data_IF_781398614997
#
_entry.id   IF_781398614997
#
_cell.length_a   1.000
_cell.length_b   1.000
_cell.length_c   1.000
_cell.angle_alpha   90.00
_cell.angle_beta   90.00
_cell.angle_gamma   90.00
#
_symmetry.space_group_name_H-M   'P 1'
#
loop_
_entity.id
_entity.type
_entity.pdbx_description
1 polymer ?
#
# COMPACT_ATOMS: atom_id res chain seq x y z
N UNK A 1 15.81 23.99 -23.57
CA UNK A 1 16.00 23.42 -24.55
C UNK A 1 16.42 23.02 -25.33
N UNK A 2 17.68 22.86 -25.76
CA UNK A 2 18.74 22.22 -26.42
C UNK A 2 18.49 20.58 -25.89
N UNK A 3 19.04 20.87 -24.57
CA UNK A 3 19.19 19.53 -23.87
C UNK A 3 17.46 19.04 -23.38
N UNK A 4 16.87 18.97 -23.29
CA UNK A 4 14.87 18.54 -23.57
C UNK A 4 14.91 17.85 -24.91
N UNK A 5 15.08 18.45 -25.58
CA UNK A 5 15.03 18.02 -27.54
C UNK A 5 15.89 16.55 -27.80
N UNK A 6 17.37 16.88 -27.19
CA UNK A 6 18.20 15.90 -27.46
C UNK A 6 17.89 14.36 -26.66
N UNK A 7 17.48 14.61 -25.31
CA UNK A 7 17.14 13.52 -24.68
C UNK A 7 15.71 13.41 -24.84
N UNK A 8 15.12 14.21 -25.92
CA UNK A 8 13.68 13.25 -25.90
C UNK A 8 14.08 12.29 -27.28
N UNK A 9 14.47 12.42 -28.42
CA UNK A 9 14.83 12.49 -29.53
C UNK A 9 15.76 10.58 -29.26
N UNK A 10 16.15 10.83 -27.95
CA UNK A 10 17.08 9.11 -27.78
C UNK A 10 15.78 8.78 -26.95
N UNK A 11 14.86 8.85 -26.08
CA UNK A 11 14.65 8.49 -25.08
C UNK A 11 13.03 8.15 -25.44
N UNK A 12 12.74 8.71 -26.97
CA UNK A 12 11.24 8.58 -27.55
C UNK A 12 10.62 7.47 -27.73
N UNK A 13 11.80 6.41 -28.45
CA UNK A 13 11.05 5.48 -28.70
C UNK A 13 10.76 4.24 -27.58
N UNK A 14 11.90 4.36 -26.58
CA UNK A 14 11.33 3.63 -25.08
C UNK A 14 9.92 4.04 -24.56
N UNK A 15 10.05 5.24 -24.39
CA UNK A 15 8.41 5.73 -23.98
C UNK A 15 7.05 5.46 -24.66
N UNK A 16 7.13 5.81 -25.86
CA UNK A 16 6.20 4.87 -26.86
C UNK A 16 6.39 3.55 -26.58
N UNK A 17 7.18 2.89 -27.01
CA UNK A 17 7.16 1.08 -26.84
C UNK A 17 6.48 0.98 -26.13
N UNK A 18 6.99 1.32 -24.50
CA UNK A 18 6.46 0.91 -23.04
C UNK A 18 5.02 1.84 -22.75
N UNK A 19 4.73 2.43 -23.64
CA UNK A 19 3.29 2.91 -23.55
C UNK A 19 1.99 2.01 -24.37
N UNK A 20 2.41 1.76 -25.42
CA UNK A 20 2.19 0.72 -26.13
C UNK A 20 1.90 -0.38 -25.82
N UNK A 21 2.68 -1.16 -25.14
CA UNK A 21 3.22 -2.26 -24.07
C UNK A 21 2.04 -2.36 -22.91
N UNK A 22 1.54 -1.08 -22.17
CA UNK A 22 1.00 -0.81 -21.14
C UNK A 22 -0.63 -0.76 -21.88
N UNK A 23 -0.63 -0.65 -23.00
CA UNK A 23 -1.94 -0.52 -23.31
C UNK A 23 -2.70 0.96 -23.27
N UNK A 24 -1.60 2.30 -22.94
CA UNK A 24 -1.94 3.85 -22.98
C UNK A 24 -1.70 4.27 -23.69
N UNK A 25 -2.14 5.72 -24.14
CA UNK A 25 -2.13 6.55 -25.04
C UNK A 25 -0.67 7.38 -24.74
N UNK A 26 0.20 7.23 -25.40
CA UNK A 26 1.70 7.40 -25.12
C UNK A 26 1.65 8.65 -25.21
N UNK A 27 0.79 10.01 -25.26
CA UNK A 27 0.48 11.64 -24.98
C UNK A 27 0.40 11.52 -23.88
N UNK A 28 -0.15 10.39 -23.02
CA UNK A 28 -0.34 10.84 -21.32
C UNK A 28 1.25 10.66 -20.88
N UNK A 29 1.81 9.19 -20.97
CA UNK A 29 2.75 9.24 -20.80
C UNK A 29 3.87 9.78 -20.95
N UNK A 30 4.13 10.50 -22.29
CA UNK A 30 5.25 11.77 -22.45
C UNK A 30 4.69 13.01 -21.96
N UNK A 31 3.84 13.32 -21.11
CA UNK A 31 3.65 14.84 -20.60
C UNK A 31 3.98 14.28 -18.90
N UNK A 32 3.41 13.49 -18.24
CA UNK A 32 4.15 13.03 -17.28
C UNK A 32 5.85 12.70 -17.12
N UNK A 33 6.41 11.79 -18.36
CA UNK A 33 7.93 11.89 -18.33
C UNK A 33 8.52 13.14 -18.30
N UNK A 34 7.82 13.75 -19.25
CA UNK A 34 8.67 15.30 -19.81
C UNK A 34 8.41 16.14 -17.95
N UNK A 35 7.21 15.91 -17.73
CA UNK A 35 7.04 16.62 -16.17
C UNK A 35 8.11 16.51 -15.46
N UNK A 36 8.04 14.78 -14.65
CA UNK A 36 8.84 14.40 -14.16
C UNK A 36 10.29 14.68 -14.19
N UNK A 37 10.79 14.33 -15.11
CA UNK A 37 12.31 13.93 -15.44
C UNK A 37 12.85 14.89 -16.43
N UNK A 38 11.94 16.32 -17.48
CA UNK A 38 12.86 16.40 -18.40
C UNK A 38 13.05 15.30 -19.46
N UNK A 39 12.27 14.01 -19.61
CA UNK A 39 12.95 12.91 -20.35
C UNK A 39 14.53 12.55 -19.80
N UNK A 40 14.87 12.57 -18.98
CA UNK A 40 16.02 12.22 -18.18
C UNK A 40 15.99 10.69 -17.37
N UNK A 41 16.42 9.56 -18.12
CA UNK A 41 16.53 8.31 -17.21
C UNK A 41 17.49 8.58 -15.58
N UNK A 42 18.23 9.30 -15.93
CA UNK A 42 19.31 9.72 -14.76
C UNK A 42 18.73 10.88 -13.86
N UNK A 43 17.25 11.20 -13.99
CA UNK A 43 17.06 12.53 -12.96
C UNK A 43 16.85 11.88 -12.06
N UNK A 44 16.62 13.24 -10.98
CA UNK A 44 17.02 13.12 -9.14
C UNK A 44 16.73 14.32 -8.70
N UNK A 45 16.36 14.13 -7.63
CA UNK A 45 15.89 15.85 -6.82
C UNK A 45 17.21 15.83 -6.24
N UNK A 46 18.00 17.21 -6.70
CA UNK A 46 19.30 17.76 -5.76
C UNK A 46 18.80 19.12 -5.43
N UNK A 47 19.45 19.61 -4.02
CA UNK A 47 19.09 20.84 -3.82
C UNK A 47 20.55 21.29 -4.63
N UNK A 48 20.18 22.31 -5.50
CA UNK A 48 21.60 22.58 -6.09
C UNK A 48 21.86 24.24 -5.45
N UNK A 49 20.67 25.12 -4.47
CA UNK A 49 21.18 26.16 -3.82
C UNK A 49 21.78 26.02 -2.01
N UNK A 50 21.48 24.67 -1.75
CA UNK A 50 21.98 24.13 -0.54
C UNK A 50 22.08 22.41 -0.63
N UNK A 51 23.49 22.19 -1.16
CA UNK A 51 23.98 20.79 -1.36
C UNK A 51 24.20 19.91 0.10
N UNK A 52 23.95 20.81 1.46
CA UNK A 52 24.30 19.98 2.46
C UNK A 52 22.63 19.37 2.78
N UNK A 53 21.36 20.02 2.22
CA UNK A 53 20.32 19.06 2.18
C UNK A 53 19.76 17.98 1.56
N UNK A 54 21.18 17.35 0.89
CA UNK A 54 20.40 16.15 0.49
C UNK A 54 21.18 15.11 1.28
N UNK A 55 20.00 14.93 2.05
CA UNK A 55 20.20 14.27 3.29
C UNK A 55 19.78 12.04 3.28
N UNK A 56 19.28 11.66 1.41
CA UNK A 56 18.83 10.45 1.46
C UNK A 56 20.29 10.12 0.69
N UNK A 57 20.99 9.42 0.79
CA UNK A 57 21.79 8.25 0.11
C UNK A 57 20.78 7.59 -1.28
N UNK A 58 21.18 7.82 -2.33
CA UNK A 58 20.66 7.17 -3.42
C UNK A 58 20.82 5.74 -3.56
N UNK A 59 20.48 4.96 -4.66
CA UNK A 59 20.80 3.67 -4.87
C UNK A 59 21.88 3.39 -5.60
N UNK A 60 22.46 4.58 -6.37
CA UNK A 60 24.15 4.94 -7.13
C UNK A 60 24.87 5.29 -5.91
N UNK A 61 24.91 5.60 -4.86
CA UNK A 61 26.00 6.26 -3.70
C UNK A 61 25.40 7.70 -3.69
N UNK A 62 25.17 8.54 -4.17
CA UNK A 62 25.02 9.81 -4.30
C UNK A 62 24.19 10.13 -3.71
N UNK A 63 24.06 11.51 -3.01
CA UNK A 63 23.28 12.13 -2.38
C UNK A 63 22.27 13.53 -2.90
N UNK A 64 20.81 13.14 -2.30
CA UNK A 64 19.93 13.80 -2.56
C UNK A 64 18.68 13.66 -1.99
N UNK A 65 17.87 15.01 -2.29
CA UNK A 65 17.08 15.03 -1.30
C UNK A 65 15.77 14.43 -0.71
N UNK A 66 15.53 13.53 -2.09
CA UNK A 66 14.89 11.70 -1.80
C UNK A 66 15.41 10.48 -2.85
N UNK A 67 14.59 9.85 -2.74
CA UNK A 67 15.10 8.00 -3.23
C UNK A 67 14.26 8.70 -4.47
N UNK A 68 13.87 9.50 -4.92
CA UNK A 68 13.09 9.86 -6.40
C UNK A 68 14.22 10.06 -7.43
N UNK A 69 14.10 8.76 -8.90
CA UNK A 69 15.20 8.85 -9.76
C UNK A 69 14.00 8.30 -10.99
N UNK A 70 15.27 8.56 -12.32
CA UNK A 70 14.46 8.53 -13.40
C UNK A 70 13.50 8.49 -14.10
N UNK A 71 12.65 8.54 -15.50
CA UNK A 71 11.46 9.20 -16.04
C UNK A 71 10.46 9.61 -15.09
N UNK A 72 9.93 8.69 -14.48
CA UNK A 72 8.92 8.73 -13.38
C UNK A 72 8.79 9.44 -11.66
N UNK A 73 10.27 9.56 -11.29
CA UNK A 73 10.90 10.18 -10.46
C UNK A 73 10.03 9.40 -9.30
N UNK A 74 10.07 7.68 -9.77
CA UNK A 74 9.61 6.58 -8.19
C UNK A 74 10.21 6.73 -6.96
N UNK A 75 9.69 6.33 -5.66
CA UNK A 75 10.94 6.43 -4.30
C UNK A 75 11.51 5.11 -4.58
N UNK A 76 11.75 4.87 -3.75
CA UNK A 76 12.42 3.22 -3.49
C UNK A 76 11.56 2.16 -3.54
N UNK A 77 10.30 2.30 -2.82
CA UNK A 77 9.12 1.69 -2.18
C UNK A 77 8.28 1.95 -3.48
N UNK A 78 7.77 2.46 -4.06
CA UNK A 78 7.04 2.53 -4.79
C UNK A 78 7.85 1.99 -6.03
N UNK A 79 8.92 1.97 -6.44
CA UNK A 79 9.76 1.41 -7.22
C UNK A 79 10.12 -0.23 -7.12
N UNK A 80 10.11 -0.21 -5.93
CA UNK A 80 10.02 -1.71 -5.50
C UNK A 80 8.49 -2.05 -5.80
N UNK A 81 7.21 -2.06 -5.57
CA UNK A 81 6.01 -2.21 -5.83
C UNK A 81 5.64 -2.78 -7.41
N UNK A 82 6.45 -1.45 -8.21
CA UNK A 82 6.06 -1.68 -9.67
C UNK A 82 7.04 -2.98 -9.85
N UNK A 83 8.56 -3.13 -9.54
CA UNK A 83 9.14 -3.80 -10.40
C UNK A 83 8.15 -5.75 -9.69
N UNK A 84 7.71 -5.47 -8.92
CA UNK A 84 7.03 -6.86 -7.80
C UNK A 84 5.79 -6.99 -8.41
N UNK A 85 4.89 -6.16 -8.80
CA UNK A 85 3.88 -6.79 -9.34
C UNK A 85 3.93 -6.26 -11.10
N UNK A 86 4.98 -5.54 -12.02
CA UNK A 86 4.79 -6.29 -13.22
C UNK A 86 6.17 -6.21 -14.05
N UNK A 87 7.27 -6.25 -13.13
CA UNK A 87 8.49 -6.59 -13.47
C UNK A 87 8.63 -8.04 -14.05
N UNK A 88 7.55 -9.27 -14.04
CA UNK A 88 7.78 -10.81 -14.86
C UNK A 88 7.29 -10.13 -15.95
N UNK A 89 6.39 -9.34 -16.20
CA UNK A 89 5.92 -8.63 -17.99
C UNK A 89 6.85 -8.22 -18.52
N UNK A 90 7.93 -8.04 -18.08
CA UNK A 90 8.65 -6.69 -18.96
C UNK A 90 10.27 -8.05 -18.82
N UNK A 91 10.83 -9.14 -18.27
CA UNK A 91 11.43 -9.82 -18.15
C UNK A 91 12.28 -10.01 -16.75
N UNK A 92 12.23 -9.70 -15.81
CA UNK A 92 12.70 -9.75 -14.45
C UNK A 92 12.30 -10.69 -14.11
N UNK A 93 13.20 -12.22 -14.19
CA UNK A 93 12.50 -13.54 -12.97
C UNK A 93 12.57 -12.83 -11.72
N UNK A 94 11.64 -13.96 -11.49
CA UNK A 94 11.07 -14.05 -9.89
C UNK A 94 10.44 -12.30 -9.09
N UNK A 95 10.37 -11.57 -10.03
CA UNK A 95 10.27 -10.34 -9.80
C UNK A 95 9.36 -9.84 -8.20
N UNK A 96 8.12 -10.65 -8.47
CA UNK A 96 7.76 -10.71 -6.98
C UNK A 96 8.11 -10.93 -5.51
N UNK A 97 9.13 -11.45 -5.81
CA UNK A 97 9.71 -12.20 -4.26
C UNK A 97 10.86 -11.15 -4.17
N UNK A 98 11.45 -9.95 -4.94
CA UNK A 98 12.46 -9.07 -5.05
C UNK A 98 12.11 -8.05 -3.54
N UNK A 99 13.72 -8.65 -2.82
CA UNK A 99 13.40 -7.27 -1.78
C UNK A 99 13.85 -6.14 -2.19
N UNK A 100 13.57 -5.04 -0.96
CA UNK A 100 13.58 -3.61 -1.79
C UNK A 100 15.26 -3.44 -1.87
N UNK A 101 16.39 -4.25 -1.96
CA UNK A 101 17.66 -3.67 -2.04
C UNK A 101 17.64 -4.07 -3.40
N UNK A 102 17.41 -5.21 -3.33
CA UNK A 102 17.79 -6.11 -5.18
C UNK A 102 16.20 -5.43 -6.03
N UNK A 103 15.41 -5.10 -6.08
CA UNK A 103 14.43 -4.27 -6.82
C UNK A 103 15.07 -3.08 -6.97
N UNK A 104 15.90 -2.14 -6.23
CA UNK A 104 16.35 -0.96 -6.08
C UNK A 104 18.11 -1.29 -6.96
N UNK A 105 18.13 -1.88 -7.13
CA UNK A 105 19.73 -2.26 -7.90
C UNK A 105 20.36 -1.96 -9.12
N UNK A 106 21.35 -1.65 -9.61
CA UNK A 106 21.46 -0.52 -10.28
C UNK A 106 21.13 -1.21 -11.72
N UNK A 107 21.18 -2.47 -12.03
CA UNK A 107 20.55 -3.51 -12.92
C UNK A 107 19.31 -2.95 -13.60
N UNK A 108 18.46 -3.20 -12.37
CA UNK A 108 16.88 -2.76 -12.33
C UNK A 108 16.50 -1.26 -12.24
N UNK A 109 17.46 -0.78 -11.44
CA UNK A 109 16.79 0.30 -11.48
C UNK A 109 17.41 1.81 -12.60
N UNK A 110 18.47 1.29 -13.25
CA UNK A 110 19.13 2.29 -14.51
C UNK A 110 18.79 1.51 -15.42
N UNK A 111 18.07 0.83 -15.67
CA UNK A 111 17.31 -0.15 -16.77
C UNK A 111 16.72 0.92 -17.32
N UNK A 112 16.90 1.57 -18.31
CA UNK A 112 15.96 2.69 -19.09
C UNK A 112 14.73 2.20 -19.32
N UNK A 113 14.51 1.11 -20.11
CA UNK A 113 13.15 0.06 -20.64
C UNK A 113 12.12 0.03 -19.42
N UNK A 114 12.77 -0.54 -18.03
CA UNK A 114 12.09 -0.90 -17.00
C UNK A 114 11.81 0.29 -16.42
N UNK A 115 12.10 1.11 -16.67
CA UNK A 115 11.87 2.68 -15.68
C UNK A 115 10.08 3.23 -16.69
N UNK A 116 10.60 3.03 -18.31
CA UNK A 116 9.51 3.31 -18.87
C UNK A 116 8.64 2.43 -18.93
N UNK A 117 8.81 0.93 -18.98
CA UNK A 117 8.08 0.20 -18.53
C UNK A 117 7.02 0.48 -17.15
N UNK A 118 7.48 0.38 -16.12
CA UNK A 118 6.80 0.88 -14.47
C UNK A 118 6.62 2.24 -14.73
N UNK A 119 6.59 3.17 -15.09
CA UNK A 119 6.03 4.36 -15.49
C UNK A 119 4.80 4.51 -16.33
N UNK A 120 4.74 3.45 -17.47
CA UNK A 120 3.73 3.07 -18.23
C UNK A 120 2.43 2.20 -17.34
N UNK A 121 2.91 1.66 -16.72
CA UNK A 121 2.19 0.63 -15.77
C UNK A 121 1.49 1.86 -14.48
N UNK A 122 1.83 2.22 -14.09
CA UNK A 122 1.58 3.05 -13.00
C UNK A 122 0.67 4.13 -13.66
N UNK A 123 1.17 4.70 -14.74
CA UNK A 123 0.50 5.62 -15.60
C UNK A 123 -1.09 5.32 -15.83
N UNK A 124 -0.96 3.82 -16.46
CA UNK A 124 -2.10 3.09 -16.59
C UNK A 124 -3.11 2.85 -15.03
N UNK A 125 -2.51 2.71 -14.50
CA UNK A 125 -3.52 2.43 -13.13
C UNK A 125 -3.89 3.53 -12.55
N UNK A 126 -3.00 4.55 -12.54
CA UNK A 126 -3.67 6.07 -12.30
C UNK A 126 -4.59 6.72 -13.13
N UNK A 127 -4.44 6.56 -14.71
CA UNK A 127 -6.24 6.74 -15.85
C UNK A 127 -7.42 5.81 -15.50
N UNK A 128 -6.98 4.72 -14.71
CA UNK A 128 -8.36 4.17 -14.40
C UNK A 128 -8.65 4.36 -13.13
N UNK A 129 -7.83 4.80 -12.08
CA UNK A 129 -8.28 5.05 -10.72
C UNK A 129 -8.99 6.69 -10.64
N UNK A 130 -8.03 7.29 -11.39
CA UNK A 130 -8.66 9.08 -11.52
C UNK A 130 -10.03 9.15 -12.33
N UNK A 131 -10.34 8.45 -12.87
CA UNK A 131 -11.74 7.97 -13.94
C UNK A 131 -12.90 8.28 -12.82
N UNK A 132 -12.32 7.61 -11.68
CA UNK A 132 -13.73 7.71 -10.87
C UNK A 132 -13.88 8.97 -9.91
N UNK A 133 -12.91 9.97 -10.05
CA UNK A 133 -13.00 11.23 -9.21
C UNK A 133 -12.97 12.54 -9.98
N UNK A 134 -13.50 12.51 -11.02
CA UNK A 134 -14.01 13.51 -11.77
C UNK A 134 -12.57 14.62 -12.74
N UNK A 135 -12.65 15.26 -13.18
CA UNK A 135 -11.59 16.20 -14.45
C UNK A 135 -11.55 15.67 -15.68
N UNK A 136 -11.56 16.86 -16.56
CA UNK A 136 -11.48 16.42 -18.16
C UNK A 136 -10.30 16.38 -18.75
N UNK A 137 -8.85 16.70 -17.66
CA UNK A 137 -7.98 16.63 -18.45
C UNK A 137 -7.03 15.08 -17.67
N UNK A 138 -7.26 14.01 -18.91
CA UNK A 138 -6.39 13.11 -18.38
C UNK A 138 -4.83 12.72 -17.95
N UNK A 139 -3.88 14.19 -18.29
CA UNK A 139 -2.54 14.25 -17.72
C UNK A 139 -2.87 14.98 -16.25
N UNK A 140 -3.43 15.85 -16.39
CA UNK A 140 -3.67 16.04 -14.78
C UNK A 140 -3.83 15.46 -13.80
N UNK A 141 -5.76 14.46 -13.88
CA UNK A 141 -5.90 13.42 -12.97
C UNK A 141 -4.56 11.97 -12.90
N UNK A 142 -4.21 12.02 -13.99
CA UNK A 142 -2.85 11.41 -13.44
C UNK A 142 -1.42 11.67 -12.66
N UNK A 143 -1.46 13.20 -13.11
CA UNK A 143 -0.26 13.75 -12.14
C UNK A 143 -0.78 13.81 -10.68
N UNK A 144 -2.26 14.47 -10.38
CA UNK A 144 -2.50 14.69 -9.79
C UNK A 144 -2.75 13.13 -8.67
N UNK A 145 -2.79 12.40 -9.31
CA UNK A 145 -2.61 10.44 -8.25
C UNK A 145 -0.90 9.88 -8.49
N UNK A 146 -0.51 10.87 -9.20
CA UNK A 146 1.31 10.56 -9.23
C UNK A 146 2.12 11.44 -8.22
N UNK A 147 1.46 12.56 -8.10
CA UNK A 147 2.53 13.13 -6.95
C UNK A 147 1.52 13.52 -5.48
N UNK A 148 0.38 12.88 -5.25
CA UNK A 148 -0.48 12.87 -4.22
C UNK A 148 -0.73 11.77 -3.97
N UNK A 149 -0.30 10.56 -4.59
CA UNK A 149 -0.93 9.58 -4.12
C UNK A 149 -2.25 8.95 -3.61
N UNK A 150 -2.58 7.52 -3.39
CA UNK A 150 -3.90 7.06 -3.29
C UNK A 150 -4.55 7.44 -2.22
N UNK A 151 -4.04 8.30 -1.51
CA UNK A 151 -4.30 9.14 -0.03
C UNK A 151 -5.05 10.64 -0.25
N UNK A 152 -3.97 11.48 -0.98
CA UNK A 152 -4.83 12.73 -1.20
C UNK A 152 -4.96 13.28 -2.63
N UNK A 153 -4.70 11.93 -3.58
CA UNK A 153 -4.77 12.28 -4.89
C UNK A 153 -6.66 12.56 -5.12
N UNK A 154 -7.08 11.54 -4.44
CA UNK A 154 -8.41 11.14 -5.00
C UNK A 154 -9.27 11.74 -4.03
N UNK A 155 -8.80 12.44 -2.98
CA UNK A 155 -9.31 13.65 -2.62
C UNK A 155 -9.47 14.95 -2.67
N UNK A 156 -8.53 15.26 -3.71
CA UNK A 156 -8.17 16.46 -4.39
C UNK A 156 -8.89 16.21 -5.84
N UNK A 157 -8.70 15.16 -6.71
CA UNK A 157 -9.92 15.31 -7.83
C UNK A 157 -11.05 15.54 -7.70
N UNK A 158 -11.67 14.18 -6.11
CA UNK A 158 -13.07 14.60 -5.51
C UNK A 158 -13.24 16.03 -5.48
N UNK A 159 -12.33 16.53 -4.95
CA UNK A 159 -13.00 18.17 -4.55
C UNK A 159 -12.90 19.24 -5.10
N UNK A 160 -12.00 18.57 -6.34
CA UNK A 160 -11.94 19.89 -8.06
C UNK A 160 -13.18 19.70 -8.44
N UNK A 161 -14.19 18.05 -8.88
CA UNK A 161 -15.32 17.67 -9.05
C UNK A 161 -16.27 18.20 -8.19
N UNK A 162 -16.82 18.61 -7.11
CA UNK A 162 -17.22 18.42 -5.84
C UNK A 162 -17.57 20.03 -5.71
N UNK A 163 -16.57 20.38 -5.35
CA UNK A 163 -16.23 21.98 -4.85
C UNK A 163 -15.37 22.49 -5.47
N UNK A 164 -15.42 23.08 -6.76
CA UNK A 164 -14.27 23.62 -7.54
C UNK A 164 -13.48 25.20 -6.94
N UNK A 165 -14.73 25.73 -6.70
CA UNK A 165 -14.09 27.46 -5.84
C UNK A 165 -13.73 27.13 -4.32
N UNK A 166 -14.15 25.69 -3.74
CA UNK A 166 -13.12 25.57 -2.47
C UNK A 166 -11.96 25.61 -2.51
N UNK A 167 -11.13 26.11 -1.51
CA UNK A 167 -10.06 26.61 -1.49
C UNK A 167 -8.90 25.02 -1.15
N UNK A 168 -7.89 25.37 -2.06
CA UNK A 168 -6.68 23.82 -1.61
C UNK A 168 -6.66 23.30 -0.38
N UNK A 169 -6.22 24.25 0.47
CA UNK A 169 -5.95 24.03 1.92
C UNK A 169 -6.77 23.49 2.76
N UNK A 170 -8.25 23.50 2.57
CA UNK A 170 -9.35 22.38 3.43
C UNK A 170 -9.12 21.10 2.64
N UNK A 171 -8.52 20.46 1.53
CA UNK A 171 -8.25 19.48 1.15
C UNK A 171 -6.95 18.86 1.27
N UNK A 172 -5.85 19.74 1.34
CA UNK A 172 -4.38 19.26 0.95
C UNK A 172 -3.70 20.09 2.39
N UNK A 173 -3.07 19.23 2.99
CA UNK A 173 -1.99 19.53 4.40
C UNK A 173 -1.13 20.91 3.97
N UNK A 174 -0.78 21.48 4.89
CA UNK A 174 0.28 22.75 4.77
C UNK A 174 1.41 22.22 4.30
N UNK A 175 1.87 21.24 4.79
CA UNK A 175 3.11 20.30 3.81
C UNK A 175 3.06 20.21 2.49
N UNK A 176 2.02 19.08 1.96
CA UNK A 176 2.23 19.29 0.94
C UNK A 176 1.81 20.27 -0.16
N UNK A 177 1.24 21.16 0.31
CA UNK A 177 0.96 22.55 -0.10
C UNK A 177 2.69 23.29 0.10
N UNK A 178 3.27 23.60 0.59
CA UNK A 178 4.44 23.91 0.48
C UNK A 178 5.40 23.05 -0.18
N UNK A 179 5.64 21.96 -0.05
CA UNK A 179 6.44 20.63 -0.87
C UNK A 179 5.94 21.42 -2.73
N UNK A 180 5.42 22.01 -2.75
CA UNK A 180 4.42 21.65 -4.29
C UNK A 180 3.95 23.50 -4.61
N UNK A 181 4.21 24.17 -3.97
CA UNK A 181 3.60 25.46 -3.80
C UNK A 181 3.86 25.70 -5.64
N UNK A 182 3.95 25.70 -6.42
CA UNK A 182 4.27 25.56 -8.22
C UNK A 182 3.18 25.32 -8.38
N UNK A 183 2.30 24.32 -7.86
CA UNK A 183 0.96 23.56 -8.10
C UNK A 183 -0.36 24.39 -7.26
N UNK A 184 0.19 24.55 -6.09
CA UNK A 184 -0.87 25.07 -4.81
C UNK A 184 -0.84 26.46 -4.52
N UNK A 185 0.12 26.90 -4.68
CA UNK A 185 0.39 28.35 -4.65
C UNK A 185 0.74 28.08 -3.13
N UNK A 186 -0.07 29.06 -2.07
CA UNK A 186 0.20 29.02 -0.60
C UNK A 186 -1.05 28.38 -0.01
N UNK A 187 -1.88 28.03 -0.84
CA UNK A 187 -3.08 26.85 -0.70
C UNK A 187 -4.33 27.80 -0.79
N UNK A 188 -4.53 29.03 -0.98
CA UNK A 188 -5.92 29.94 -0.80
C UNK A 188 -6.28 29.89 -2.43
N UNK A 189 -5.52 29.29 -3.30
CA UNK A 189 -6.48 29.23 -4.37
C UNK A 189 -7.40 27.98 -4.70
N UNK A 190 -7.97 28.06 -5.54
CA UNK A 190 -9.59 27.24 -5.70
C UNK A 190 -8.61 25.81 -6.11
N UNK A 191 -9.76 25.07 -5.97
CA UNK A 191 -8.99 23.39 -6.38
C UNK A 191 -9.32 23.32 -7.84
N UNK A 192 -10.13 24.32 -8.70
CA UNK A 192 -10.54 24.52 -10.11
C UNK A 192 -8.89 25.09 -10.59
N UNK A 193 -8.46 26.46 -9.93
CA UNK A 193 -7.09 26.99 -10.23
C UNK A 193 -6.10 26.05 -10.15
N UNK A 194 -5.61 25.14 -9.10
CA UNK A 194 -4.87 24.09 -8.88
C UNK A 194 -4.28 22.72 -9.83
N UNK A 195 -6.11 22.55 -10.23
CA UNK A 195 -5.61 21.59 -11.02
C UNK A 195 -5.61 22.24 -12.46
N UNK A 196 -6.10 22.97 -13.08
CA UNK A 196 -5.92 23.85 -14.02
C UNK A 196 -4.72 24.27 -14.33
N UNK A 197 -3.86 24.83 -13.24
CA UNK A 197 -2.59 24.78 -12.88
C UNK A 197 -1.68 23.38 -13.26
N UNK A 198 -1.56 22.45 -12.72
CA UNK A 198 -1.55 21.39 -13.01
C UNK A 198 -1.46 21.02 -14.91
N UNK A 199 -2.50 21.08 -15.50
CA UNK A 199 -2.74 20.85 -16.53
C UNK A 199 -2.22 21.54 -17.56
N UNK A 200 -2.03 22.84 -17.30
CA UNK A 200 -1.37 23.75 -18.10
C UNK A 200 0.77 23.89 -17.60
N UNK A 201 0.53 22.66 -17.13
CA UNK A 201 2.28 22.19 -16.52
C UNK A 201 2.58 21.04 -17.17
N UNK A 202 1.73 20.24 -17.21
CA UNK A 202 1.48 18.67 -18.63
C UNK A 202 1.73 19.63 -19.65
N UNK A 203 0.85 20.62 -20.29
CA UNK A 203 0.66 21.31 -21.29
C UNK A 203 1.99 21.61 -22.47
N UNK A 204 2.71 21.86 -20.95
CA UNK A 204 4.29 22.12 -21.56
C UNK A 204 4.99 21.32 -22.35
N UNK A 205 4.35 20.03 -22.01
CA UNK A 205 5.33 18.94 -23.15
C UNK A 205 4.35 18.40 -24.49
N UNK A 206 2.99 19.33 -24.22
CA UNK A 206 2.31 19.07 -25.60
C UNK A 206 3.08 18.43 -26.96
N UNK A 207 4.17 19.91 -27.04
CA UNK A 207 4.90 19.38 -28.26
C UNK A 207 5.47 18.02 -28.43
N UNK A 208 6.00 17.55 -27.56
CA UNK A 208 6.38 16.24 -27.73
C UNK A 208 5.47 15.13 -27.76
N UNK A 209 3.95 15.42 -27.08
CA UNK A 209 2.94 14.38 -27.04
C UNK A 209 2.31 14.48 -28.70
N UNK A 210 2.78 15.63 -29.40
CA UNK A 210 1.91 14.93 -30.38
C UNK A 210 2.73 15.08 -31.81
N UNK A 211 4.24 14.64 -31.05
CA UNK A 211 5.32 13.85 -32.29
C UNK A 211 4.94 12.60 -31.70
N UNK A 212 4.16 11.93 -31.25
CA UNK A 212 4.55 10.81 -30.81
C UNK A 212 3.47 9.51 -31.76
N UNK A 213 2.13 10.37 -32.40
CA UNK A 213 1.60 9.91 -33.67
C UNK A 213 0.62 8.80 -32.45
N UNK A 214 -0.83 9.14 -33.11
CA UNK A 214 -1.84 8.30 -32.65
C UNK A 214 -1.89 6.53 -33.25
N UNK A 215 -1.25 5.87 -32.74
CA UNK A 215 -1.27 4.38 -33.30
C UNK A 215 -2.52 3.61 -33.22
N UNK A 216 -2.85 4.33 -32.30
CA UNK A 216 -4.93 3.95 -31.73
C UNK A 216 -5.88 4.39 -32.44
N UNK A 217 -5.38 5.49 -33.45
CA UNK A 217 -6.44 5.80 -34.52
C UNK A 217 -7.11 5.18 -35.51
N UNK A 218 -6.38 4.03 -35.56
CA UNK A 218 -7.47 3.02 -36.68
C UNK A 218 -8.73 2.24 -35.65
N UNK A 219 -8.87 2.17 -34.88
CA UNK A 219 -10.04 1.80 -33.79
C UNK A 219 -10.69 2.63 -33.45
N UNK A 220 -11.77 2.98 -33.87
CA UNK A 220 -12.96 3.83 -32.78
C UNK A 220 -13.05 3.42 -31.65
N UNK A 221 -13.22 4.23 -30.38
CA UNK A 221 -13.57 3.58 -29.35
C UNK A 221 -15.12 3.61 -29.03
N UNK A 222 -15.30 2.45 -29.49
CA UNK A 222 -17.05 1.82 -29.66
C UNK A 222 -17.34 0.40 -29.24
N UNK A 223 -16.85 -0.23 -30.17
CA UNK A 223 -16.96 -1.49 -30.15
C UNK A 223 -16.36 -2.50 -29.49
N UNK A 224 -16.91 -2.64 -28.27
CA UNK A 224 -16.23 -4.41 -27.91
C UNK A 224 -16.79 -4.68 -26.19
N UNK A 225 -17.68 -3.66 -25.64
CA UNK A 225 -18.83 -3.84 -24.42
C UNK A 225 -20.51 -3.97 -25.30
N UNK A 226 -20.74 -4.98 -25.85
CA UNK A 226 -21.93 -5.69 -25.83
C UNK A 226 -21.95 -6.84 -26.56
N UNK A 227 -21.77 -8.27 -25.56
CA UNK A 227 -22.75 -9.34 -26.59
C UNK A 227 -22.76 -10.33 -25.71
N UNK A 228 -23.55 -10.26 -24.62
CA UNK A 228 -24.22 -11.55 -24.22
C UNK A 228 -25.48 -10.95 -22.65
N UNK A 229 -26.52 -10.48 -23.42
CA UNK A 229 -27.52 -10.23 -22.77
C UNK A 229 -28.59 -11.56 -23.96
N UNK A 230 -29.45 -12.21 -23.84
CA UNK A 230 -30.39 -12.51 -24.29
C UNK A 230 -31.83 -11.91 -24.21
N UNK A 231 -32.49 -11.62 -25.09
CA UNK A 231 -33.80 -11.05 -25.25
C UNK A 231 -34.57 -10.76 -23.65
N UNK A 232 -34.89 -9.41 -24.02
CA UNK A 232 -36.41 -9.24 -23.42
C UNK A 232 -37.01 -7.49 -23.83
N UNK A 233 -37.77 -7.17 -24.37
CA UNK A 233 -38.39 -5.87 -25.25
C UNK A 233 -38.97 -4.96 -24.09
N UNK A 234 -39.15 -3.58 -23.30
CA UNK A 234 -40.08 -2.90 -23.21
C UNK A 234 -39.39 -2.07 -22.81
N UNK A 235 -39.67 -0.84 -23.32
CA UNK A 235 -39.76 0.94 -23.42
C UNK A 235 -40.10 1.53 -22.24
N UNK A 236 -39.39 2.63 -22.26
CA UNK A 236 -39.84 4.02 -21.29
C UNK A 236 -38.56 4.44 -19.99
N UNK A 237 -38.51 5.34 -20.36
CA UNK A 237 -38.00 6.19 -19.03
C UNK A 237 -39.13 7.52 -18.61
N UNK A 238 -39.29 7.82 -17.71
CA UNK A 238 -39.07 8.65 -17.18
C UNK A 238 -37.97 9.39 -15.46
N UNK A 239 -37.39 10.09 -15.33
CA UNK A 239 -36.49 10.24 -14.62
C UNK A 239 -36.95 10.65 -12.98
N UNK A 240 -36.60 10.25 -12.23
CA UNK A 240 -37.22 10.66 -11.03
C UNK A 240 -35.82 9.83 -9.70
N UNK A 241 -35.27 11.28 -9.20
CA UNK A 241 -34.67 11.45 -7.76
C UNK A 241 -34.47 10.08 -7.20
N UNK A 242 -32.70 10.19 -7.39
CA UNK A 242 -32.26 9.57 -5.61
C UNK A 242 -30.95 10.60 -4.95
N UNK A 243 -31.72 10.62 -4.06
CA UNK A 243 -30.78 11.02 -2.79
C UNK A 243 -29.83 10.08 -2.40
N UNK A 244 -28.57 10.61 -2.58
CA UNK A 244 -27.46 10.31 -1.42
C UNK A 244 -27.45 8.57 -1.14
N UNK A 245 -26.08 8.90 -0.30
CA UNK A 245 -25.21 7.69 0.35
C UNK A 245 -25.28 6.33 0.35
N UNK A 246 -24.38 5.98 1.07
CA UNK A 246 -24.14 4.80 1.77
C UNK A 246 -25.64 3.93 1.58
N UNK A 247 -25.83 2.79 1.30
CA UNK A 247 -26.51 1.39 1.60
C UNK A 247 -25.08 1.35 2.74
N UNK A 248 -25.25 0.71 3.47
CA UNK A 248 -26.21 0.15 4.59
C UNK A 248 -26.96 -0.73 4.01
N UNK A 249 -27.09 -2.00 2.70
CA UNK A 249 -27.50 -2.85 2.14
C UNK A 249 -26.75 -4.27 2.66
N UNK A 250 -25.28 -3.92 3.52
CA UNK A 250 -24.58 -4.98 3.75
C UNK A 250 -24.21 -5.77 3.00
N UNK A 251 -24.11 -5.84 1.79
CA UNK A 251 -23.51 -6.56 0.77
C UNK A 251 -21.88 -6.01 -0.01
N UNK A 252 -21.42 -7.07 -0.18
CA UNK A 252 -19.67 -7.08 -0.87
C UNK A 252 -19.32 -7.65 -2.45
N UNK A 253 -19.28 -7.28 -3.12
CA UNK A 253 -19.26 -7.79 -4.73
C UNK A 253 -18.00 -7.47 -4.97
N UNK A 254 -17.98 -8.43 -6.48
CA UNK A 254 -16.28 -7.82 -7.48
C UNK A 254 -16.60 -6.53 -7.92
N UNK A 255 -14.98 -5.70 -7.81
CA UNK A 255 -15.09 -4.28 -8.14
C UNK A 255 -15.21 -3.65 -7.04
N UNK A 256 -15.85 -3.84 -5.71
CA UNK A 256 -15.59 -2.78 -4.56
C UNK A 256 -14.43 -3.43 -3.73
N UNK A 257 -13.34 -2.22 -2.83
CA UNK A 257 -12.55 -2.65 -2.49
C UNK A 257 -12.70 -1.49 -1.02
N UNK A 258 -11.41 -2.09 -0.15
CA UNK A 258 -11.12 -1.04 0.98
C UNK A 258 -11.68 -2.56 2.26
N UNK A 259 -11.56 -1.89 3.14
CA UNK A 259 -11.24 -2.30 4.74
C UNK A 259 -12.65 -3.55 5.10
N UNK A 260 -14.04 -3.55 4.12
CA UNK A 260 -14.75 -4.56 4.27
C UNK A 260 -14.71 -5.78 3.47
N UNK A 261 -13.85 -5.68 2.33
CA UNK A 261 -13.32 -6.28 1.50
C UNK A 261 -12.22 -7.07 1.39
N UNK A 262 -11.19 -6.24 2.51
CA UNK A 262 -10.25 -7.13 3.27
C UNK A 262 -10.50 -7.78 4.10
N UNK A 263 -11.20 -7.50 4.58
CA UNK A 263 -12.28 -8.64 5.84
C UNK A 263 -12.61 -9.74 5.53
N UNK A 264 -13.62 -9.26 4.51
CA UNK A 264 -14.17 -10.71 4.11
C UNK A 264 -12.93 -11.51 3.73
N UNK A 265 -11.61 -10.99 2.92
CA UNK A 265 -10.86 -11.80 2.41
C UNK A 265 -10.15 -12.38 3.16
N UNK A 266 -10.01 -11.79 4.23
CA UNK A 266 -9.43 -12.06 5.44
C UNK A 266 -9.86 -13.46 6.25
N UNK A 267 -11.32 -13.43 6.68
CA UNK A 267 -12.42 -14.41 6.83
C UNK A 267 -12.48 -15.70 5.77
N UNK A 268 -12.56 -15.64 4.70
CA UNK A 268 -12.61 -16.97 3.54
C UNK A 268 -11.11 -17.03 3.92
N UNK A 269 -10.01 -16.45 3.37
CA UNK A 269 -8.73 -16.60 3.48
C UNK A 269 -7.96 -18.02 5.06
N UNK A 270 -8.81 -17.38 6.52
CA UNK A 270 -8.87 -18.51 7.61
C UNK A 270 -9.73 -19.62 7.28
N UNK A 271 -10.43 -19.82 6.39
CA UNK A 271 -11.18 -20.83 6.33
C UNK A 271 -10.95 -21.20 5.09
N UNK A 272 -9.64 -21.56 4.64
CA UNK A 272 -8.44 -22.01 3.50
C UNK A 272 -9.01 -21.72 2.20
N UNK A 273 -9.74 -20.73 2.10
CA UNK A 273 -10.45 -19.94 0.24
C UNK A 273 -8.82 -20.19 0.08
N UNK A 274 -9.06 -20.41 -1.33
CA UNK A 274 -8.26 -20.18 -2.15
C UNK A 274 -8.61 -19.43 -3.07
N UNK A 275 -7.82 -18.47 -4.24
CA UNK A 275 -7.85 -17.93 -5.29
C UNK A 275 -8.32 -18.27 -6.46
N UNK A 276 -8.88 -18.18 -7.64
CA UNK A 276 -8.52 -18.99 -9.25
C UNK A 276 -6.99 -19.40 -9.66
N UNK A 277 -6.26 -19.18 -8.60
CA UNK A 277 -4.60 -19.55 -8.96
C UNK A 277 -4.79 -21.05 -8.05
N UNK A 278 -5.29 -21.29 -7.53
CA UNK A 278 -5.14 -22.29 -6.50
C UNK A 278 -4.03 -21.76 -5.51
N UNK A 279 -4.17 -20.78 -5.22
CA UNK A 279 -3.17 -20.24 -4.01
C UNK A 279 -3.86 -19.37 -3.27
N UNK A 280 -2.98 -19.91 -1.77
CA UNK A 280 -4.14 -19.25 -0.69
C UNK A 280 -4.64 -17.41 -1.13
N UNK A 281 -5.40 -17.58 -0.36
CA UNK A 281 -6.57 -16.47 -0.58
C UNK A 281 -5.88 -14.83 0.06
N UNK A 282 -5.43 -14.01 -0.79
CA UNK A 282 -4.92 -12.89 0.29
C UNK A 282 -5.99 -11.85 0.34
N UNK A 283 -5.76 -11.16 1.62
CA UNK A 283 -6.52 -9.72 1.76
C UNK A 283 -5.60 -8.71 1.36
N UNK A 284 -5.81 -8.73 0.20
CA UNK A 284 -5.36 -6.84 -0.61
C UNK A 284 -6.08 -6.04 -0.33
N UNK A 285 -7.41 -5.99 0.21
CA UNK A 285 -8.32 -5.24 -0.05
C UNK A 285 -9.41 -4.83 -1.03
N UNK A 286 -9.41 -5.52 -2.03
CA UNK A 286 -9.44 -5.67 -3.71
C UNK A 286 -10.42 -7.01 -3.68
N UNK A 287 -11.68 -6.55 -4.32
CA UNK A 287 -12.62 -7.48 -4.73
C UNK A 287 -12.20 -7.99 -5.82
N UNK A 288 -11.00 -8.30 -6.27
CA UNK A 288 -10.91 -9.58 -7.77
C UNK A 288 -11.47 -10.69 -8.10
N UNK A 289 -10.56 -10.96 -9.12
CA UNK A 289 -11.03 -12.51 -9.52
C UNK A 289 -10.82 -13.73 -8.63
N UNK A 290 -9.59 -13.01 -7.87
CA UNK A 290 -9.27 -14.42 -6.93
C UNK A 290 -10.56 -14.57 -5.69
N UNK A 291 -11.22 -13.19 -4.99
CA UNK A 291 -12.04 -12.95 -4.49
C UNK A 291 -13.20 -13.57 -4.97
N UNK A 292 -13.48 -13.18 -5.84
CA UNK A 292 -15.14 -13.70 -7.01
C UNK A 292 -14.93 -15.04 -6.76
N UNK A 293 -13.49 -15.57 -7.05
CA UNK A 293 -13.12 -17.28 -7.01
C UNK A 293 -13.91 -17.74 -5.84
N UNK A 294 -13.31 -17.42 -4.83
CA UNK A 294 -13.07 -17.77 -3.30
C UNK A 294 -14.67 -17.82 -2.24
N UNK A 295 -15.59 -16.32 -3.25
CA UNK A 295 -16.74 -16.16 -2.56
C UNK A 295 -17.55 -17.74 -3.14
N UNK A 296 -17.64 -17.62 -4.46
CA UNK A 296 -18.12 -18.35 -5.19
C UNK A 296 -18.30 -20.03 -4.99
N UNK A 297 -17.27 -20.25 -4.48
CA UNK A 297 -16.65 -21.34 -3.92
C UNK A 297 -16.80 -21.62 -2.65
N UNK A 298 -17.08 -20.65 -1.59
CA UNK A 298 -17.81 -20.81 -0.10
C UNK A 298 -19.13 -20.94 -0.64
N UNK A 299 -19.93 -19.79 -1.30
CA UNK A 299 -21.55 -19.98 -1.73
C UNK A 299 -21.51 -21.25 -1.88
N UNK A 300 -20.89 -22.44 -2.69
CA UNK A 300 -21.60 -23.29 -3.21
C UNK A 300 -21.16 -24.71 -1.85
N UNK A 301 -20.60 -24.68 -1.16
CA UNK A 301 -20.01 -25.33 -0.05
C UNK A 301 -21.15 -25.17 1.29
N UNK A 302 -21.60 -24.19 1.20
CA UNK A 302 -22.65 -23.39 2.05
C UNK A 302 -24.21 -23.49 1.60
N UNK A 303 -24.16 -23.96 0.41
CA UNK A 303 -25.88 -24.14 -0.16
C UNK A 303 -26.20 -23.09 -0.30
N UNK A 304 -25.72 -21.58 -0.38
CA UNK A 304 -26.60 -20.38 -0.55
C UNK A 304 -26.19 -20.32 -2.47
N UNK A 305 -26.91 -19.17 -2.85
CA UNK A 305 -27.34 -18.58 -4.51
C UNK A 305 -25.55 -18.25 -4.52
N UNK A 306 -24.82 -18.64 -5.62
CA UNK A 306 -23.76 -18.53 -6.48
C UNK A 306 -23.59 -17.74 -7.20
N UNK A 307 -23.75 -16.19 -6.69
CA UNK A 307 -23.78 -15.50 -7.14
C UNK A 307 -22.61 -14.22 -7.33
N UNK A 308 -21.69 -14.53 -6.49
CA UNK A 308 -20.62 -13.89 -6.61
C UNK A 308 -20.85 -12.50 -5.28
N UNK A 309 -22.02 -12.41 -4.98
CA UNK A 309 -22.50 -11.27 -3.86
C UNK A 309 -22.22 -11.85 -2.58
N UNK A 310 -21.59 -11.06 -1.77
CA UNK A 310 -21.41 -11.16 0.09
C UNK A 310 -22.58 -10.55 0.44
N UNK A 311 -23.59 -10.95 0.45
CA UNK A 311 -24.92 -10.30 0.89
C UNK A 311 -25.29 -11.02 2.61
N UNK A 312 -26.13 -10.41 2.84
CA UNK A 312 -26.78 -10.95 4.69
C UNK A 312 -26.42 -12.62 4.78
N UNK A 313 -26.74 -13.07 3.98
CA UNK A 313 -27.12 -14.60 3.88
C UNK A 313 -25.48 -15.21 4.01
N UNK A 314 -24.73 -14.64 2.85
CA UNK A 314 -23.26 -15.03 2.62
C UNK A 314 -22.50 -14.50 4.03
N UNK A 315 -23.20 -13.42 4.03
CA UNK A 315 -22.27 -13.06 5.66
C UNK A 315 -22.57 -13.83 6.93
N UNK A 316 -23.57 -14.18 7.29
CA UNK A 316 -24.42 -15.12 8.33
C UNK A 316 -23.78 -16.21 8.41
N UNK A 317 -23.46 -16.92 7.39
CA UNK A 317 -23.07 -17.94 6.75
C UNK A 317 -21.36 -18.38 7.42
N UNK A 318 -20.80 -17.02 6.68
CA UNK A 318 -18.99 -16.47 7.18
C UNK A 318 -18.90 -16.64 8.36
N UNK A 319 -19.76 -15.64 9.16
CA UNK A 319 -19.76 -15.76 10.95
C UNK A 319 -19.89 -17.26 11.66
N UNK A 320 -20.97 -18.31 10.87
CA UNK A 320 -21.37 -19.54 11.36
C UNK A 320 -19.94 -20.37 11.27
N UNK A 321 -19.38 -20.34 9.84
CA UNK A 321 -18.29 -21.53 9.13
C UNK A 321 -17.39 -20.64 9.66
N UNK A 322 -16.50 -19.35 10.34
CA UNK A 322 -15.26 -19.16 10.94
C UNK A 322 -15.64 -19.52 12.71
N UNK A 323 -17.07 -19.32 13.16
CA UNK A 323 -17.03 -19.81 14.45
C UNK A 323 -17.17 -21.13 14.60
N UNK A 324 -17.40 -22.06 13.80
CA UNK A 324 -17.05 -23.50 13.66
C UNK A 324 -15.70 -24.02 13.45
N UNK A 325 -15.14 -23.45 12.74
CA UNK A 325 -13.29 -23.46 12.13
C UNK A 325 -12.95 -23.05 13.53
N UNK A 326 -13.28 -22.09 14.25
CA UNK A 326 -12.72 -21.78 15.53
C UNK A 326 -12.77 -22.58 16.34
N UNK A 327 -13.91 -22.95 16.43
CA UNK A 327 -14.61 -24.58 17.22
C UNK A 327 -13.74 -26.05 17.18
N UNK A 328 -14.05 -25.94 15.83
CA UNK A 328 -12.99 -27.35 15.77
C UNK A 328 -11.73 -27.04 15.62
N UNK A 329 -10.85 -26.28 15.45
CA UNK A 329 -9.85 -25.43 15.38
C UNK A 329 -9.25 -25.70 17.29
N UNK A 330 -10.26 -25.22 17.93
CA UNK A 330 -10.07 -25.11 19.82
C UNK A 330 -9.99 -26.53 20.29
N UNK A 331 -10.59 -27.33 19.46
CA UNK A 331 -11.29 -28.88 19.76
C UNK A 331 -9.86 -29.76 19.49
N UNK A 332 -9.38 -29.41 17.85
CA UNK A 332 -8.06 -30.00 17.77
C UNK A 332 -7.13 -29.51 18.18
N UNK A 333 -6.89 -28.15 18.62
CA UNK A 333 -5.62 -27.44 19.73
C UNK A 333 -5.98 -28.33 21.10
N UNK A 334 -6.86 -28.48 21.54
CA UNK A 334 -7.09 -29.48 22.88
C UNK A 334 -6.55 -30.84 22.46
N UNK A 335 -6.86 -31.02 21.45
CA UNK A 335 -6.60 -32.68 21.37
C UNK A 335 -4.94 -32.55 20.61
N UNK A 336 -4.71 -31.43 20.39
CA UNK A 336 -3.05 -31.54 20.24
C UNK A 336 -2.12 -30.91 21.24
N UNK A 337 -2.99 -30.30 22.37
CA UNK A 337 -2.16 -30.24 24.03
C UNK A 337 -2.01 -31.39 24.33
N UNK A 338 -0.69 -31.75 24.65
CA UNK A 338 0.46 -30.71 24.94
C UNK A 338 2.07 -31.94 25.50
N UNK A 339 3.03 -31.24 25.39
CA UNK A 339 3.57 -31.16 27.03
C UNK A 339 3.14 -29.16 27.40
N UNK A 340 2.70 -29.61 28.94
CA UNK A 340 2.47 -28.44 29.78
C UNK A 340 3.87 -28.06 29.88
N UNK A 341 4.23 -26.46 29.99
CA UNK A 341 5.54 -25.88 30.67
C UNK A 341 5.29 -24.60 30.24
N UNK A 342 5.49 -24.03 29.31
CA UNK A 342 5.65 -22.65 28.60
C UNK A 342 4.59 -21.37 29.62
N UNK A 343 4.89 -20.84 30.74
CA UNK A 343 3.48 -20.12 30.93
C UNK A 343 3.25 -19.10 30.12
N UNK A 344 2.27 -18.28 30.05
CA UNK A 344 1.58 -17.04 29.34
C UNK A 344 2.79 -16.10 29.36
N UNK A 345 2.93 -14.73 28.69
CA UNK A 345 3.17 -13.85 28.92
C UNK A 345 2.56 -12.84 29.89
N UNK A 346 0.90 -13.18 30.10
CA UNK A 346 0.15 -12.60 31.49
C UNK A 346 0.77 -13.57 32.45
N UNK A 347 1.12 -14.35 32.46
CA UNK A 347 1.45 -15.37 33.55
C UNK A 347 2.36 -14.94 34.71
N UNK A 348 2.58 -14.54 36.00
CA UNK A 348 3.34 -14.30 36.63
C UNK A 348 4.74 -14.64 36.96
N UNK A 349 4.79 -16.40 35.87
CA UNK A 349 6.08 -17.33 36.38
C UNK A 349 6.65 -17.24 34.75
N UNK A 350 6.48 -16.08 33.96
CA UNK A 350 6.75 -16.31 32.41
C UNK A 350 8.28 -15.14 32.69
N UNK A 351 9.25 -15.26 32.47
CA UNK A 351 10.39 -14.48 32.86
C UNK A 351 9.84 -13.18 31.33
N UNK A 352 9.33 -13.04 31.09
CA UNK A 352 8.86 -11.51 30.24
C UNK A 352 7.41 -10.58 30.44
N UNK A 353 6.94 -11.15 32.21
CA UNK A 353 5.88 -10.63 32.76
C UNK A 353 5.77 -9.42 32.74
N UNK A 354 7.42 -9.11 33.07
CA UNK A 354 7.39 -7.56 33.29
C UNK A 354 7.13 -6.72 32.38
N UNK A 355 7.69 -7.22 31.09
CA UNK A 355 8.12 -6.45 30.04
C UNK A 355 6.32 -6.30 29.60
N UNK A 356 5.66 -7.98 29.31
CA UNK A 356 4.16 -7.53 29.06
C UNK A 356 3.25 -6.74 30.16
N UNK A 357 3.38 -6.63 31.23
CA UNK A 357 2.75 -6.09 32.03
C UNK A 357 3.14 -4.55 31.65
N UNK A 358 4.69 -3.73 31.35
CA UNK A 358 4.38 -2.70 31.09
C UNK A 358 3.73 -2.21 30.10
N UNK A 359 3.78 -3.07 28.70
CA UNK A 359 3.18 -3.22 27.41
C UNK A 359 1.77 -2.43 27.49
N UNK A 360 1.20 -3.47 28.38
CA UNK A 360 -0.46 -3.48 28.44
C UNK A 360 -0.88 -2.39 29.62
N UNK A 361 0.01 -1.86 30.20
CA UNK A 361 -0.26 -0.96 31.18
C UNK A 361 0.03 0.69 30.04
N UNK A 362 0.62 0.91 29.08
CA UNK A 362 1.20 1.68 27.94
C UNK A 362 -0.03 1.84 27.09
N UNK A 363 -0.38 0.71 26.65
CA UNK A 363 -1.53 0.47 25.75
C UNK A 363 -2.76 1.23 26.17
N UNK A 364 -3.15 1.13 27.96
CA UNK A 364 -4.70 0.98 28.39
C UNK A 364 -4.19 2.55 28.63
N UNK A 365 -2.81 3.28 29.05
CA UNK A 365 -3.20 4.69 29.02
C UNK A 365 -3.33 5.23 27.49
N UNK A 366 -3.83 4.81 26.03
CA UNK A 366 -3.45 5.20 25.30
C UNK A 366 -5.14 5.08 24.74
N UNK A 367 -6.06 4.72 25.55
CA UNK A 367 -7.65 4.28 25.65
C UNK A 367 -8.07 4.05 24.25
N UNK A 368 -9.01 4.99 23.92
CA UNK A 368 -9.28 5.11 21.98
C UNK A 368 -8.27 5.30 20.87
N UNK A 369 -7.17 6.17 21.53
CA UNK A 369 -6.41 6.43 20.26
C UNK A 369 -5.91 4.72 20.21
N UNK A 370 -5.44 3.91 21.47
CA UNK A 370 -5.20 2.69 21.30
C UNK A 370 -6.14 1.79 20.53
N UNK A 371 -7.27 2.21 19.81
CA UNK A 371 -7.68 1.62 18.52
C UNK A 371 -8.63 0.27 19.00
N UNK A 372 -8.09 -0.61 20.07
CA UNK A 372 -8.71 -1.97 20.82
C UNK A 372 -10.57 -2.40 21.05
N UNK A 373 -10.46 -3.16 20.53
CA UNK A 373 -11.97 -3.78 20.46
C UNK A 373 -12.38 -4.25 21.93
N UNK A 374 -11.08 -4.73 22.51
CA UNK A 374 -11.49 -5.49 23.62
C UNK A 374 -10.24 -5.55 24.50
N UNK A 375 -10.68 -5.82 25.83
CA UNK A 375 -9.22 -6.28 26.62
C UNK A 375 -8.58 -7.51 25.95
N UNK A 376 -8.87 -8.45 25.24
CA UNK A 376 -8.38 -9.26 24.84
C UNK A 376 -7.38 -8.92 23.83
N UNK A 377 -8.06 -8.46 22.65
CA UNK A 377 -7.11 -7.64 21.52
C UNK A 377 -5.73 -6.39 22.00
N UNK A 378 -6.22 -6.09 23.13
CA UNK A 378 -5.39 -5.42 23.80
C UNK A 378 -3.59 -5.74 24.27
N UNK A 379 -4.08 -7.28 24.85
CA UNK A 379 -3.15 -8.26 25.54
C UNK A 379 -2.52 -9.11 24.85
N UNK A 380 -3.15 -9.15 23.33
CA UNK A 380 -2.56 -9.89 22.31
C UNK A 380 -1.69 -9.04 21.64
N UNK A 381 -1.80 -7.46 21.27
CA UNK A 381 -1.03 -6.66 20.89
C UNK A 381 0.05 -6.36 21.65
N UNK A 382 -0.33 -5.95 23.57
CA UNK A 382 1.03 -5.99 24.65
C UNK A 382 2.14 -7.19 23.85
N UNK A 383 1.46 -8.82 24.14
CA UNK A 383 2.28 -9.92 23.83
C UNK A 383 3.10 -10.04 22.81
N UNK A 384 2.32 -9.47 20.99
CA UNK A 384 3.48 -8.84 19.87
C UNK A 384 4.39 -7.88 20.16
N UNK A 385 4.13 -6.77 20.98
CA UNK A 385 4.72 -5.38 21.62
C UNK A 385 5.99 -6.24 22.06
N UNK A 386 5.60 -7.23 23.04
CA UNK A 386 7.09 -8.07 24.30
C UNK A 386 8.04 -8.52 23.00
N UNK A 387 7.62 -9.22 21.98
CA UNK A 387 8.10 -10.11 21.64
C UNK A 387 9.31 -9.33 20.02
N UNK A 388 8.39 -8.01 19.60
CA UNK A 388 9.38 -7.17 18.63
C UNK A 388 9.90 -6.30 19.31
N UNK A 389 9.93 -5.89 20.82
CA UNK A 389 10.81 -5.57 21.65
C UNK A 389 12.07 -6.21 21.58
N UNK A 390 11.38 -7.51 22.09
CA UNK A 390 12.96 -8.40 22.07
C UNK A 390 14.01 -8.64 21.27
N UNK A 391 12.85 -8.62 19.85
CA UNK A 391 13.77 -9.01 18.84
C UNK A 391 14.51 -7.65 18.43
N UNK A 392 14.50 -6.72 18.74
CA UNK A 392 15.27 -5.42 18.58
C UNK A 392 16.43 -5.50 19.40
N UNK A 393 16.14 -5.97 20.73
CA UNK A 393 17.08 -6.14 21.75
C UNK A 393 16.58 -5.23 23.02
N UNK A 394 15.51 -4.67 22.73
CA UNK A 394 14.85 -3.75 24.06
C UNK A 394 14.96 -4.79 25.07
N UNK A 395 15.46 -4.27 26.31
CA UNK A 395 15.31 -4.62 27.41
C UNK A 395 14.10 -4.97 28.56
N UNK A 396 12.94 -3.18 28.33
CA UNK A 396 12.15 -2.88 28.84
C UNK A 396 11.22 -2.06 27.91
N UNK A 397 10.24 -1.31 27.80
CA UNK A 397 9.35 -0.59 27.06
C UNK A 397 8.93 0.37 27.93
N UNK A 398 9.38 1.83 27.32
CA UNK A 398 9.20 2.77 28.35
C UNK A 398 7.99 3.78 27.83
N UNK A 399 7.74 3.69 27.02
CA UNK A 399 6.94 4.23 25.87
C UNK A 399 5.92 3.27 24.88
N UNK A 400 4.87 3.39 24.81
CA UNK A 400 4.01 3.09 23.47
C UNK A 400 3.26 4.22 22.95
N UNK A 401 3.57 4.06 21.40
CA UNK A 401 2.91 5.60 20.86
C UNK A 401 2.43 4.99 19.50
N UNK A 402 1.20 5.53 19.05
CA UNK A 402 0.59 4.96 17.84
C UNK A 402 1.43 6.05 16.96
N UNK A 403 1.86 5.72 15.87
CA UNK A 403 2.03 6.20 14.34
C UNK A 403 1.09 7.15 14.20
N UNK A 404 1.28 8.11 12.81
CA UNK A 404 0.78 9.10 12.69
C UNK A 404 -0.43 8.71 11.51
N UNK A 405 0.09 7.62 11.01
CA UNK A 405 -1.25 6.84 10.26
C UNK A 405 -2.08 6.31 10.90
N UNK A 406 -2.20 5.80 12.00
CA UNK A 406 -2.93 4.57 12.95
C UNK A 406 -3.08 3.64 12.26
N UNK A 407 -1.89 3.18 11.94
CA UNK A 407 -1.50 1.90 11.03
C UNK A 407 -0.83 0.81 11.96
N UNK A 408 0.15 1.48 12.61
CA UNK A 408 0.53 0.41 14.45
C UNK A 408 1.04 1.11 15.35
N UNK A 409 2.32 0.94 16.25
CA UNK A 409 2.40 1.30 17.00
C UNK A 409 3.78 1.23 17.40
N UNK A 410 5.20 2.51 18.21
CA UNK A 410 6.11 2.29 18.12
C UNK A 410 6.51 2.07 19.30
N UNK A 411 6.70 0.71 20.21
CA UNK A 411 7.61 0.42 21.59
C UNK A 411 8.92 1.01 21.39
N UNK A 412 8.97 2.03 22.98
CA UNK A 412 10.28 2.62 22.66
C UNK A 412 10.96 2.32 24.04
N UNK A 413 11.98 2.47 23.91
CA UNK A 413 13.14 2.39 25.49
C UNK A 413 13.73 3.76 25.16
N UNK A 414 14.10 4.33 26.34
CA UNK A 414 14.75 5.75 27.05
C UNK A 414 13.46 6.48 26.53
N UNK A 415 13.92 7.74 27.22
CA UNK A 415 13.20 8.95 27.14
C UNK A 415 12.99 9.50 25.87
N UNK A 416 11.98 9.91 25.68
CA UNK A 416 11.45 10.40 23.85
C UNK A 416 11.90 11.31 23.72
N UNK A 417 13.02 11.91 24.15
CA UNK A 417 14.25 13.30 24.16
C UNK A 417 15.39 12.86 23.86
N UNK A 418 15.28 11.73 24.34
CA UNK A 418 16.84 11.05 24.51
C UNK A 418 17.86 10.75 23.22
N UNK A 419 18.51 11.65 22.05
CA UNK A 419 18.87 10.14 20.68
C UNK A 419 19.33 9.44 20.88
N UNK A 420 19.77 8.66 22.00
CA UNK A 420 19.83 6.92 22.33
C UNK A 420 18.74 6.26 22.37
N UNK A 421 17.17 6.96 22.30
CA UNK A 421 16.00 5.82 22.56
C UNK A 421 16.53 4.95 21.33
N UNK A 422 15.97 3.91 21.77
CA UNK A 422 15.33 2.71 20.92
C UNK A 422 13.93 2.58 20.51
N UNK A 423 13.66 2.35 19.25
CA UNK A 423 12.43 2.23 18.90
C UNK A 423 11.82 1.33 17.95
N UNK A 424 11.27 0.61 17.92
CA UNK A 424 10.87 -0.35 17.29
C UNK A 424 9.25 -0.89 16.87
N UNK A 425 8.70 -0.37 15.46
CA UNK A 425 7.33 -0.25 14.73
C UNK A 425 6.61 -1.72 14.88
N UNK A 426 5.35 -1.65 15.30
CA UNK A 426 4.63 -2.98 15.24
C UNK A 426 3.49 -2.41 14.42
N UNK A 427 3.03 -3.83 13.53
CA UNK A 427 1.91 -3.36 12.97
C UNK A 427 0.91 -3.78 13.55
N UNK A 428 -0.09 -3.16 13.51
CA UNK A 428 -1.80 -3.05 14.47
C UNK A 428 -2.24 -4.56 14.10
N UNK A 429 -2.64 -4.35 12.84
CA UNK A 429 -3.25 -5.89 12.29
C UNK A 429 -2.52 -6.90 12.59
N UNK A 430 -1.68 -7.61 12.73
CA UNK A 430 -0.50 -7.92 13.24
C UNK A 430 -0.78 -8.10 14.43
N UNK A 431 -0.69 -7.13 15.40
CA UNK A 431 -0.62 -7.50 16.79
C UNK A 431 -2.31 -7.77 17.45
N UNK A 432 -3.10 -7.52 16.57
CA UNK A 432 -4.42 -7.63 16.84
C UNK A 432 -4.80 -9.34 16.57
N UNK A 433 -4.26 -9.50 15.66
CA UNK A 433 -4.64 -11.08 15.30
C UNK A 433 -3.90 -12.14 16.07
N UNK A 434 -2.90 -11.91 16.62
CA UNK A 434 -2.01 -12.88 17.26
C UNK A 434 -2.22 -13.52 18.47
N UNK A 435 -2.78 -14.62 18.90
CA UNK A 435 -2.64 -15.14 20.23
C UNK A 435 -1.59 -14.59 20.87
N UNK A 436 -2.25 -14.58 22.23
CA UNK A 436 -0.85 -14.24 23.49
C UNK A 436 -0.58 -15.89 23.63
N UNK A 437 -0.85 -16.91 23.21
CA UNK A 437 -0.25 -17.93 23.21
C UNK A 437 1.53 -18.16 22.83
N UNK A 438 1.02 -17.84 21.30
CA UNK A 438 2.14 -17.79 19.99
C UNK A 438 3.37 -16.73 20.70
N UNK A 439 2.81 -15.37 20.96
CA UNK A 439 3.89 -14.54 21.61
C UNK A 439 4.80 -14.91 22.40
N UNK A 440 3.84 -15.76 23.44
CA UNK A 440 4.40 -16.11 24.53
C UNK A 440 5.60 -17.14 24.07
N UNK A 441 5.62 -17.92 23.53
CA UNK A 441 6.47 -18.92 23.00
C UNK A 441 7.75 -18.03 22.14
N UNK A 442 7.31 -17.44 21.17
CA UNK A 442 8.40 -16.36 20.52
C UNK A 442 9.02 -15.82 21.03
N UNK A 443 8.79 -15.08 22.66
CA UNK A 443 9.33 -14.46 23.61
C UNK A 443 10.58 -15.36 23.89
N UNK A 444 9.88 -16.44 24.31
CA UNK A 444 11.22 -17.47 24.83
C UNK A 444 11.80 -17.91 24.45
N UNK A 445 11.73 -18.50 22.98
CA UNK A 445 12.94 -18.85 21.86
C UNK A 445 13.66 -17.25 21.18
N UNK A 446 13.25 -16.39 21.43
CA UNK A 446 14.20 -15.30 21.17
C UNK A 446 15.07 -15.53 22.57
N UNK A 447 14.85 -14.79 23.66
CA UNK A 447 15.25 -14.98 24.91
C UNK A 447 17.09 -16.29 24.64
N UNK A 448 16.54 -17.45 24.59
CA UNK A 448 17.07 -18.12 24.35
C UNK A 448 18.13 -18.35 22.59
N UNK A 449 18.23 -17.46 21.89
CA UNK A 449 19.09 -17.09 20.80
C UNK A 449 19.74 -16.00 20.84
N UNK A 450 19.53 -15.37 21.71
CA UNK A 450 20.13 -14.29 22.08
C UNK A 450 21.16 -14.65 23.58
N UNK A 451 20.66 -15.75 24.35
CA UNK A 451 21.97 -15.66 25.21
C UNK A 451 22.77 -16.71 24.56
N UNK A 452 22.61 -17.46 23.25
CA UNK A 452 23.06 -18.44 23.15
C UNK A 452 24.38 -17.33 22.04
N UNK A 453 24.04 -16.59 21.47
CA UNK A 453 25.20 -15.51 20.76
C UNK A 453 26.24 -14.57 21.73
N UNK A 454 25.09 -14.03 22.58
CA UNK A 454 26.38 -14.09 24.02
C UNK A 454 27.20 -14.51 23.71
N UNK A 455 27.10 -16.17 24.56
CA UNK A 455 28.04 -17.23 24.51
C UNK A 455 29.17 -17.35 23.36
N UNK A 456 28.65 -17.54 22.25
CA UNK A 456 29.47 -17.38 20.83
C UNK A 456 30.53 -16.46 21.03
N UNK A 457 30.16 -15.26 21.14
CA UNK A 457 30.45 -13.76 20.99
C UNK A 457 31.74 -13.59 22.21
N UNK A 458 31.56 -14.39 23.50
CA UNK A 458 32.23 -14.33 24.67
C UNK A 458 33.18 -15.39 23.98
N UNK A 459 32.95 -16.64 23.46
CA UNK A 459 33.76 -17.67 23.85
C UNK A 459 34.60 -17.00 22.28
N UNK A 460 34.31 -16.15 21.44
CA UNK A 460 35.13 -15.78 20.18
C UNK A 460 35.92 -14.77 21.02
N UNK A 461 35.80 -13.96 21.58
CA UNK A 461 36.74 -13.16 22.48
C UNK A 461 37.87 -13.58 23.18
N UNK A 462 37.35 -14.80 23.96
CA UNK A 462 38.10 -14.96 24.62
C UNK A 462 39.53 -16.07 24.11
N UNK A 463 39.18 -16.80 22.81
CA UNK A 463 39.73 -17.47 21.81
C UNK A 463 40.69 -16.31 21.43
N UNK A 464 40.32 -15.01 20.67
CA UNK A 464 41.19 -14.02 20.29
C UNK A 464 42.31 -13.50 21.41
N UNK A 465 42.16 -13.20 22.61
CA UNK A 465 43.19 -12.48 23.94
C UNK A 465 44.27 -13.70 24.01
N UNK A 466 43.90 -14.90 23.71
CA UNK A 466 45.25 -15.68 23.76
C UNK A 466 46.12 -16.14 22.83
#
# INVERSE_FOLDING_TARGET
>A
MARIDDRWAEHRKELEDAAHAAGIDPRVMVKIAGFESGFNPEARPVAITHPENNTVKQFDGTMAISSAYGYGQFLNGTWQQMINTYGEKYGVENAADLTRTQANAPELRQDTRLQAAMLAEFTRENIVRAAEYGGKDVAANVYAMHNLGTGDGPKFLQAVHDNPDGKVNSVLSAAVIKGNSSLYGDGNITNAQAYAAMGRKMDQYAVYADSVGNSLSDRTPTETIQRTAVKQSGEGAPSRHHAGFSSHDGHLEQGERGQSVKQLQSQLAQLGATGRDGKPLQADGDFGGNTMHAVQHFQREHGLQVDGVVGQRTQAALGQALSQHTAKHAEQSALQAAPAGIPLLSDPRHPDNAMYNGAVSKLEVLGERGGFANRQELQQAAGQIVFEAKVSGMQRIDHVVPNKSGDGFFAVQGEMTDPAMQRVFVDRAQAQNQPLEHSSRQAVEESQRQSQQTQVQEADTRSRTL
#
